data_IF_517563299098
#
_entry.id   IF_517563299098
#
_cell.length_a   1.000
_cell.length_b   1.000
_cell.length_c   1.000
_cell.angle_alpha   90.00
_cell.angle_beta   90.00
_cell.angle_gamma   90.00
#
_symmetry.space_group_name_H-M   'P 1'
#
loop_
_entity.id
_entity.type
_entity.pdbx_description
1 polymer ?
#
# COMPACT_ATOMS: atom_id res chain seq x y z
N UNK A 1 3.09 13.84 -8.81
CA UNK A 1 4.68 13.40 -9.05
C UNK A 1 5.28 11.72 -8.50
N UNK A 2 5.16 11.25 -6.99
CA UNK A 2 5.64 10.14 -6.77
C UNK A 2 5.42 8.96 -7.77
N UNK A 3 3.64 9.16 -8.72
CA UNK A 3 3.23 8.20 -9.27
C UNK A 3 3.93 8.41 -10.77
N UNK A 4 4.33 9.21 -11.19
CA UNK A 4 5.23 9.33 -12.45
C UNK A 4 6.32 8.97 -12.60
N UNK A 5 7.34 8.66 -10.75
CA UNK A 5 8.19 8.31 -10.79
C UNK A 5 8.03 6.82 -10.72
N UNK A 6 7.34 6.37 -9.98
CA UNK A 6 7.05 4.71 -9.85
C UNK A 6 6.77 4.38 -11.51
N UNK A 7 6.12 4.69 -12.73
CA UNK A 7 5.90 4.72 -13.96
C UNK A 7 7.51 4.46 -14.85
N UNK A 8 8.36 4.94 -14.22
CA UNK A 8 9.77 4.72 -14.51
C UNK A 8 10.11 2.96 -14.83
N UNK A 9 9.70 2.82 -13.42
CA UNK A 9 9.72 0.92 -13.53
C UNK A 9 9.03 0.05 -14.37
N UNK A 10 8.11 0.62 -15.18
CA UNK A 10 7.44 0.44 -16.47
C UNK A 10 8.69 -0.28 -17.72
N UNK A 11 9.75 0.75 -17.98
CA UNK A 11 11.23 0.31 -18.47
C UNK A 11 11.34 -1.28 -19.10
N UNK A 12 11.25 -1.64 -17.95
CA UNK A 12 11.07 -3.39 -17.51
C UNK A 12 10.85 -4.09 -18.31
N UNK A 13 9.28 -3.75 -18.67
CA UNK A 13 8.25 -4.30 -19.85
C UNK A 13 9.70 -4.25 -21.04
N UNK A 14 10.16 -3.60 -21.53
CA UNK A 14 10.57 -3.92 -22.97
C UNK A 14 11.89 -4.43 -22.83
N UNK A 15 12.39 -4.93 -21.59
CA UNK A 15 13.78 -5.63 -21.35
C UNK A 15 12.55 -7.38 -22.08
N UNK A 16 13.29 -8.35 -22.96
CA UNK A 16 12.86 -9.33 -23.14
C UNK A 16 13.54 -10.31 -23.00
N UNK A 17 13.26 -11.59 -23.61
CA UNK A 17 14.75 -13.12 -23.51
C UNK A 17 15.58 -13.37 -24.86
N UNK A 18 14.62 -12.56 -25.58
CA UNK A 18 15.32 -12.37 -27.27
C UNK A 18 16.57 -11.48 -27.42
N UNK A 19 16.09 -10.32 -28.17
CA UNK A 19 17.11 -9.24 -28.71
C UNK A 19 17.45 -8.12 -28.16
N UNK A 20 16.25 -7.78 -26.81
CA UNK A 20 16.32 -6.56 -25.64
C UNK A 20 16.83 -7.24 -24.45
N UNK A 21 17.42 -8.20 -24.35
CA UNK A 21 18.07 -8.33 -22.77
C UNK A 21 18.47 -7.17 -21.98
N UNK A 22 18.73 -7.64 -21.20
CA UNK A 22 19.41 -6.68 -19.99
C UNK A 22 20.52 -6.62 -20.51
N UNK A 23 21.30 -6.78 -21.07
CA UNK A 23 22.77 -7.04 -21.41
C UNK A 23 22.66 -6.01 -23.05
N UNK A 24 21.83 -6.32 -23.70
CA UNK A 24 22.03 -5.48 -25.08
C UNK A 24 20.76 -4.52 -25.14
N UNK A 25 20.21 -4.47 -24.14
CA UNK A 25 19.55 -3.49 -23.52
C UNK A 25 20.58 -1.82 -22.67
N UNK A 26 21.64 -2.15 -22.27
CA UNK A 26 22.71 -1.81 -21.36
C UNK A 26 23.50 -1.78 -22.35
N UNK A 27 23.73 -2.32 -23.08
CA UNK A 27 24.79 -1.72 -24.28
C UNK A 27 24.31 -0.68 -25.42
N UNK A 28 22.67 -0.81 -25.41
CA UNK A 28 22.10 -0.01 -26.35
C UNK A 28 22.54 1.38 -25.60
N UNK A 29 21.82 1.09 -24.87
CA UNK A 29 22.47 3.03 -23.49
C UNK A 29 23.77 2.94 -23.62
N UNK A 30 24.82 2.58 -23.52
CA UNK A 30 26.12 3.01 -23.76
C UNK A 30 26.10 3.47 -24.94
N UNK A 31 25.49 3.65 -25.73
CA UNK A 31 25.98 4.46 -27.15
C UNK A 31 24.88 5.83 -26.65
N UNK A 32 24.99 6.82 -25.88
CA UNK A 32 24.44 7.88 -25.40
C UNK A 32 23.65 8.37 -26.33
N UNK A 33 24.81 8.96 -27.72
CA UNK A 33 23.97 9.77 -28.58
C UNK A 33 23.19 9.18 -29.73
N UNK A 34 23.36 7.75 -29.58
CA UNK A 34 22.33 7.07 -30.96
C UNK A 34 20.85 7.01 -29.95
N UNK A 35 21.25 6.54 -28.42
CA UNK A 35 20.05 6.14 -27.62
C UNK A 35 19.28 7.46 -27.39
N UNK A 36 19.96 8.49 -27.37
CA UNK A 36 18.92 10.05 -26.86
C UNK A 36 18.33 10.38 -28.85
N UNK A 37 18.77 9.93 -29.30
CA UNK A 37 17.81 10.14 -31.13
C UNK A 37 17.14 9.03 -31.20
N UNK A 38 16.68 8.10 -30.50
CA UNK A 38 16.25 6.90 -30.71
C UNK A 38 15.28 7.21 -29.55
N UNK A 39 15.57 7.68 -28.46
CA UNK A 39 14.29 8.22 -27.57
C UNK A 39 13.92 9.60 -28.12
N UNK A 40 14.32 10.38 -28.46
CA UNK A 40 13.64 11.85 -29.33
C UNK A 40 12.83 11.09 -30.49
N UNK A 41 12.81 10.56 -30.92
CA UNK A 41 12.78 9.77 -32.03
C UNK A 41 10.79 8.95 -31.91
N UNK A 42 10.71 8.35 -30.60
CA UNK A 42 10.12 7.60 -29.88
C UNK A 42 9.22 8.85 -29.20
N UNK A 43 9.81 9.22 -28.41
CA UNK A 43 9.31 10.74 -27.56
C UNK A 43 7.93 11.04 -28.38
N UNK A 44 8.72 11.40 -29.61
CA UNK A 44 8.15 12.69 -30.62
C UNK A 44 7.05 12.12 -31.65
N UNK A 45 6.82 10.63 -31.84
CA UNK A 45 5.93 9.77 -32.22
C UNK A 45 4.33 10.02 -32.35
N UNK A 46 3.45 10.04 -33.14
CA UNK A 46 1.98 10.24 -33.04
C UNK A 46 1.93 9.24 -32.22
N UNK A 47 2.13 7.93 -31.61
CA UNK A 47 1.28 6.92 -31.00
C UNK A 47 1.94 7.91 -29.27
N UNK A 48 3.02 8.20 -28.98
CA UNK A 48 3.34 9.01 -27.62
C UNK A 48 2.49 10.25 -27.85
N UNK A 49 2.85 11.36 -28.68
CA UNK A 49 1.72 12.18 -28.73
C UNK A 49 0.01 11.94 -28.09
N UNK A 50 -0.11 10.90 -29.07
CA UNK A 50 -2.31 10.71 -28.71
C UNK A 50 -1.82 10.49 -27.59
N UNK A 51 -1.22 9.22 -27.30
CA UNK A 51 -1.25 8.64 -25.44
C UNK A 51 -0.96 9.96 -24.54
N UNK A 52 -0.31 11.16 -24.87
CA UNK A 52 -0.15 12.10 -24.26
C UNK A 52 -1.40 13.29 -23.95
N UNK A 53 -2.39 13.22 -25.40
CA UNK A 53 -3.21 14.12 -25.78
C UNK A 53 -4.71 13.60 -25.19
N UNK A 54 -4.48 12.67 -24.10
CA UNK A 54 -5.57 12.07 -23.48
C UNK A 54 -6.75 10.73 -23.85
N UNK A 55 -6.17 10.31 -24.96
CA UNK A 55 -6.43 8.37 -25.59
C UNK A 55 -5.90 8.18 -24.00
N UNK A 56 -6.86 7.21 -23.41
CA UNK A 56 -6.87 6.51 -22.32
C UNK A 56 -6.22 5.73 -22.43
N UNK A 57 -5.05 5.64 -20.96
CA UNK A 57 -4.61 4.60 -20.64
C UNK A 57 -5.24 4.16 -19.29
N UNK A 58 -6.22 4.75 -18.61
CA UNK A 58 -7.00 4.17 -17.26
C UNK A 58 -8.27 4.64 -17.99
N UNK A 59 -9.61 3.12 -17.87
CA UNK A 59 -10.62 3.64 -18.31
C UNK A 59 -11.10 4.30 -17.67
N UNK A 60 -11.23 4.42 -15.84
CA UNK A 60 -12.25 4.13 -14.97
C UNK A 60 -11.71 5.96 -14.82
N UNK A 61 -10.45 6.22 -14.73
CA UNK A 61 -10.13 7.82 -14.48
C UNK A 61 -10.99 8.60 -15.52
N UNK A 62 -10.62 8.56 -16.37
CA UNK A 62 -11.03 9.04 -18.13
C UNK A 62 -12.45 8.70 -18.18
N UNK A 63 -13.42 8.12 -17.79
CA UNK A 63 -14.73 7.87 -17.82
C UNK A 63 -15.51 8.91 -16.79
N UNK A 64 -14.83 9.12 -15.70
CA UNK A 64 -14.93 9.56 -14.03
C UNK A 64 -14.78 10.92 -14.79
N UNK A 65 -13.67 11.51 -15.58
CA UNK A 65 -13.11 12.75 -15.95
C UNK A 65 -14.40 13.29 -16.46
N UNK A 66 -14.94 12.44 -17.75
CA UNK A 66 -15.51 12.42 -19.09
C UNK A 66 -17.23 12.78 -18.39
N UNK A 67 -17.40 12.00 -17.28
CA UNK A 67 -18.72 12.14 -16.60
C UNK A 67 -18.85 13.54 -15.95
N UNK A 68 -17.78 14.05 -15.32
CA UNK A 68 -17.66 15.17 -14.72
C UNK A 68 -17.50 16.44 -15.47
N UNK A 69 -17.03 16.56 -16.61
CA UNK A 69 -17.25 17.50 -17.49
C UNK A 69 -18.07 17.61 -18.12
N UNK A 70 -18.94 16.70 -18.63
CA UNK A 70 -20.60 16.89 -18.80
C UNK A 70 -21.39 17.21 -18.21
N UNK A 71 -21.23 17.08 -17.27
CA UNK A 71 -22.02 17.68 -15.57
C UNK A 71 -22.52 19.59 -16.07
N UNK A 72 -23.02 19.96 -16.05
CA UNK A 72 -24.05 21.26 -15.39
C UNK A 72 -23.07 21.72 -13.96
N UNK A 73 -22.82 21.16 -13.70
CA UNK A 73 -22.69 21.68 -11.93
C UNK A 73 -20.68 22.09 -12.15
N UNK A 74 -20.69 23.53 -11.74
CA UNK A 74 -19.51 23.99 -11.60
C UNK A 74 -18.56 23.33 -10.90
N UNK A 75 -18.75 22.80 -9.63
CA UNK A 75 -18.08 21.94 -8.69
C UNK A 75 -17.56 21.17 -9.68
N UNK A 76 -18.37 19.79 -10.32
CA UNK A 76 -17.93 18.73 -10.96
C UNK A 76 -16.62 19.57 -12.01
N UNK A 77 -17.10 20.47 -12.62
CA UNK A 77 -16.21 20.73 -13.41
C UNK A 77 -14.75 21.38 -13.32
N UNK A 78 -15.23 21.75 -11.80
CA UNK A 78 -14.07 22.24 -11.55
C UNK A 78 -12.74 20.74 -10.88
N UNK A 79 -13.55 20.03 -10.42
CA UNK A 79 -12.72 18.47 -9.54
C UNK A 79 -12.42 17.68 -11.03
N UNK A 80 -13.42 17.43 -12.60
CA UNK A 80 -12.56 17.11 -13.66
C UNK A 80 -10.83 17.69 -14.33
N UNK A 81 -11.28 19.30 -14.09
CA UNK A 81 -9.71 19.66 -14.30
C UNK A 81 -9.19 19.51 -13.28
N UNK A 82 -9.22 19.59 -12.04
CA UNK A 82 -7.96 19.42 -11.25
C UNK A 82 -7.79 17.92 -11.13
N UNK A 83 -8.54 16.51 -11.16
CA UNK A 83 -8.25 15.38 -11.64
C UNK A 83 -7.15 15.59 -12.68
N UNK A 84 -7.68 15.97 -14.03
CA UNK A 84 -7.19 16.07 -15.27
C UNK A 84 -5.54 16.69 -14.82
N UNK A 85 -5.45 18.12 -14.62
CA UNK A 85 -4.20 18.24 -14.51
C UNK A 85 -3.09 17.70 -13.20
N UNK A 86 -3.87 16.87 -11.91
CA UNK A 86 -3.07 16.00 -11.00
C UNK A 86 -2.88 14.48 -11.95
N UNK A 87 -3.08 14.37 -12.83
CA UNK A 87 -3.12 12.71 -13.65
C UNK A 87 -2.04 13.62 -15.26
N UNK A 88 -1.87 14.46 -15.00
CA UNK A 88 -0.83 15.14 -16.03
C UNK A 88 0.57 14.50 -15.48
N UNK A 89 1.67 14.97 -14.46
CA UNK A 89 2.63 14.69 -14.26
C UNK A 89 2.89 12.67 -14.38
N UNK A 90 1.49 11.86 -14.21
CA UNK A 90 1.60 10.75 -14.10
C UNK A 90 1.81 10.23 -15.86
N UNK A 91 1.06 10.55 -16.74
CA UNK A 91 1.02 10.83 -18.04
C UNK A 91 2.10 11.03 -18.79
N UNK A 92 3.21 11.85 -18.21
CA UNK A 92 4.15 12.37 -18.92
C UNK A 92 5.32 11.47 -18.71
N UNK A 93 5.64 10.79 -17.36
CA UNK A 93 6.20 9.87 -16.42
C UNK A 93 6.02 8.30 -17.40
N UNK A 94 4.94 8.40 -17.90
CA UNK A 94 4.44 6.92 -18.43
C UNK A 94 5.37 7.50 -19.72
N UNK A 95 5.03 8.29 -20.39
CA UNK A 95 5.37 8.57 -21.74
C UNK A 95 7.24 8.86 -21.61
N UNK A 96 7.56 9.12 -20.66
CA UNK A 96 8.92 8.88 -20.81
C UNK A 96 9.32 7.67 -20.32
N UNK A 97 8.92 7.00 -19.14
CA UNK A 97 8.92 5.76 -19.16
C UNK A 97 8.63 4.37 -20.42
N UNK A 98 8.14 5.05 -21.01
CA UNK A 98 7.93 3.94 -22.44
C UNK A 98 8.77 4.53 -23.55
N UNK A 99 9.28 5.40 -23.76
CA UNK A 99 10.55 6.13 -24.60
C UNK A 99 11.55 5.80 -23.80
N UNK A 100 12.06 5.61 -22.76
CA UNK A 100 13.14 5.38 -21.87
C UNK A 100 13.44 3.69 -22.34
N UNK A 101 12.59 3.06 -22.18
CA UNK A 101 12.54 1.60 -22.22
C UNK A 101 12.81 1.14 -24.19
N UNK A 102 11.94 2.20 -24.83
CA UNK A 102 11.29 1.97 -25.89
C UNK A 102 12.53 2.18 -27.03
N UNK A 103 13.41 3.20 -26.47
CA UNK A 103 14.74 3.62 -27.01
C UNK A 103 15.61 2.35 -27.26
N UNK A 104 15.96 1.31 -26.36
CA UNK A 104 16.67 0.24 -26.42
C UNK A 104 15.99 -0.96 -27.40
N UNK A 105 15.04 -1.40 -26.96
CA UNK A 105 14.14 -1.84 -27.73
C UNK A 105 13.78 -1.70 -28.91
N UNK A 106 13.85 -0.55 -29.59
CA UNK A 106 13.73 -0.26 -31.12
C UNK A 106 15.20 -0.06 -31.72
N UNK A 107 16.51 0.30 -30.91
CA UNK A 107 17.70 -0.02 -31.31
C UNK A 107 18.07 -1.61 -31.92
N UNK A 108 17.56 -2.17 -31.00
CA UNK A 108 18.05 -3.62 -30.79
C UNK A 108 17.35 -4.36 -31.73
N UNK A 109 15.85 -4.19 -31.87
CA UNK A 109 15.11 -4.35 -32.84
C UNK A 109 15.69 -4.03 -34.63
N UNK A 110 16.01 -3.04 -34.23
CA UNK A 110 16.39 -2.66 -36.15
C UNK A 110 17.64 -3.64 -36.14
N UNK A 111 19.15 -3.44 -35.32
CA UNK A 111 19.96 -4.23 -35.07
C UNK A 111 19.90 -5.98 -35.60
N UNK A 112 18.58 -6.24 -35.12
CA UNK A 112 17.96 -7.76 -35.85
C UNK A 112 17.96 -7.75 -37.05
N UNK A 113 17.06 -6.96 -37.79
CA UNK A 113 16.16 -6.77 -39.20
C UNK A 113 17.37 -6.53 -39.80
N UNK A 114 18.84 -5.60 -39.68
CA UNK A 114 19.79 -5.30 -40.20
C UNK A 114 20.59 -6.79 -40.52
N UNK A 115 20.85 -7.79 -39.14
CA UNK A 115 21.49 -9.12 -39.52
C UNK A 115 20.71 -10.14 -40.42
N UNK A 116 19.26 -10.15 -40.55
CA UNK A 116 18.67 -10.20 -41.14
C UNK A 116 18.53 -10.32 -43.07
N UNK A 117 18.78 -8.80 -43.48
CA UNK A 117 19.59 -8.41 -44.36
C UNK A 117 18.19 -7.36 -44.89
N UNK A 118 17.61 -6.87 -44.11
CA UNK A 118 16.91 -5.89 -44.48
C UNK A 118 17.83 -4.68 -44.90
N UNK A 119 16.97 -3.53 -45.32
CA UNK A 119 17.65 -2.24 -45.58
C UNK A 119 16.88 -1.86 -44.44
N UNK A 120 18.13 -0.97 -44.14
CA UNK A 120 17.89 0.43 -43.19
C UNK A 120 16.55 0.60 -43.13
N UNK A 121 15.94 1.02 -43.86
CA UNK A 121 14.62 1.91 -44.15
C UNK A 121 13.05 0.85 -43.39
N UNK A 122 13.75 -0.49 -44.23
CA UNK A 122 12.40 -1.40 -43.92
C UNK A 122 12.73 -1.67 -42.15
N UNK A 123 13.97 -2.00 -41.57
CA UNK A 123 14.59 -2.24 -40.70
C UNK A 123 13.54 -0.97 -39.69
N UNK A 124 13.88 -0.28 -39.77
CA UNK A 124 13.71 0.64 -38.89
C UNK A 124 11.71 0.82 -38.82
N UNK A 125 11.36 0.71 -39.82
CA UNK A 125 9.17 0.82 -40.16
C UNK A 125 9.04 -0.56 -39.33
N UNK A 126 9.84 -1.73 -39.25
CA UNK A 126 9.30 -2.96 -38.83
C UNK A 126 9.68 -2.75 -37.23
N UNK A 127 10.49 -2.47 -36.89
CA UNK A 127 11.61 -2.03 -35.41
C UNK A 127 10.17 -1.32 -34.94
N UNK A 128 9.77 -0.40 -35.22
CA UNK A 128 8.88 0.76 -34.79
C UNK A 128 7.77 0.05 -34.71
N UNK A 129 7.08 -0.99 -35.94
CA UNK A 129 5.76 -1.81 -35.54
C UNK A 129 5.80 -2.53 -34.00
N UNK A 130 6.76 -3.13 -34.27
CA UNK A 130 7.17 -3.90 -32.73
C UNK A 130 6.96 -3.08 -31.88
N UNK A 131 7.60 -2.33 -32.00
CA UNK A 131 7.79 -1.15 -30.50
C UNK A 131 6.42 -0.55 -30.35
N UNK A 132 5.55 -0.65 -31.09
CA UNK A 132 4.25 -0.01 -30.95
C UNK A 132 3.51 -1.48 -29.98
N UNK A 133 3.71 -2.82 -30.82
CA UNK A 133 2.86 -3.93 -30.58
C UNK A 133 3.30 -3.78 -28.93
N UNK A 134 4.88 -4.06 -28.85
CA UNK A 134 5.27 -4.60 -27.40
C UNK A 134 4.76 -3.39 -26.19
N UNK A 135 4.82 -2.28 -26.98
CA UNK A 135 3.64 -1.22 -26.01
C UNK A 135 2.22 -1.16 -25.70
N UNK A 136 1.86 -1.89 -27.01
CA UNK A 136 0.14 -1.82 -25.93
C UNK A 136 -0.13 -3.32 -25.83
N UNK A 137 0.73 -3.91 -25.64
CA UNK A 137 0.86 -5.92 -25.39
C UNK A 137 1.17 -5.64 -23.52
N UNK A 138 1.99 -4.56 -23.29
CA UNK A 138 2.99 -4.67 -22.21
C UNK A 138 2.35 -3.26 -21.08
N UNK A 139 2.02 -2.42 -21.89
CA UNK A 139 1.49 -1.54 -21.02
C UNK A 139 -0.05 -1.42 -21.23
N UNK A 140 -0.93 -0.95 -19.92
CA UNK A 140 -2.53 -0.66 -19.91
C UNK A 140 -2.92 -0.27 -21.41
N UNK A 141 -3.79 -1.08 -22.08
CA UNK A 141 -3.99 -0.62 -23.25
C UNK A 141 -6.00 -0.75 -22.87
N UNK A 142 -6.31 0.29 -23.69
CA UNK A 142 -7.89 -0.07 -23.74
C UNK A 142 -8.07 -0.71 -24.90
N UNK A 143 -7.09 -0.62 -25.93
CA UNK A 143 -7.87 -1.34 -27.09
C UNK A 143 -8.88 -2.88 -26.48
N UNK A 144 -9.92 -3.01 -27.47
CA UNK A 144 -10.40 -4.43 -27.31
C UNK A 144 -9.85 -5.43 -27.78
N UNK A 145 -8.78 -5.29 -28.65
CA UNK A 145 -8.48 -6.70 -29.02
C UNK A 145 -6.98 -6.92 -28.26
N UNK A 146 -6.28 -6.12 -27.02
CA UNK A 146 -5.15 -6.38 -26.19
C UNK A 146 -5.88 -6.95 -24.43
N UNK A 147 -7.23 -6.71 -25.00
CA UNK A 147 -8.35 -7.20 -23.56
C UNK A 147 -8.48 -8.49 -23.87
N UNK A 148 -8.34 -9.52 -22.81
CA UNK A 148 -9.02 -10.52 -22.98
C UNK A 148 -10.38 -10.87 -22.67
N UNK A 149 -11.60 -12.09 -22.95
CA UNK A 149 -12.69 -11.84 -23.04
C UNK A 149 -13.30 -12.50 -21.63
N UNK A 150 -12.37 -12.74 -20.83
CA UNK A 150 -12.69 -13.06 -19.08
C UNK A 150 -12.58 -11.31 -18.69
N UNK A 151 -11.54 -10.59 -18.92
CA UNK A 151 -11.73 -9.18 -18.65
C UNK A 151 -12.49 -8.36 -18.99
N UNK A 152 -13.17 -8.60 -19.92
CA UNK A 152 -14.00 -7.80 -20.63
C UNK A 152 -15.53 -8.08 -20.37
N UNK A 153 -15.28 -9.62 -19.67
CA UNK A 153 -17.09 -9.63 -18.62
C UNK A 153 -16.89 -8.71 -17.54
N UNK A 154 -18.31 -8.33 -17.11
CA UNK A 154 -18.83 -8.10 -16.04
C UNK A 154 -18.08 -8.38 -14.64
N UNK A 155 -17.87 -9.32 -14.50
CA UNK A 155 -16.80 -9.77 -13.11
C UNK A 155 -15.38 -9.92 -13.58
N UNK A 156 -15.06 -10.05 -15.00
CA UNK A 156 -13.64 -9.84 -15.21
C UNK A 156 -13.21 -8.49 -14.85
N UNK A 157 -13.85 -7.71 -15.38
CA UNK A 157 -13.41 -6.00 -14.82
C UNK A 157 -13.30 -5.90 -13.80
N UNK A 158 -13.78 -6.71 -12.66
CA UNK A 158 -14.13 -6.37 -11.08
C UNK A 158 -12.41 -7.05 -10.51
N UNK A 159 -12.81 -7.96 -10.91
CA UNK A 159 -11.66 -8.58 -10.87
C UNK A 159 -10.10 -8.27 -11.33
N UNK A 160 -10.29 -8.74 -12.59
CA UNK A 160 -8.89 -8.59 -13.13
C UNK A 160 -8.58 -7.28 -13.60
N UNK A 161 -9.09 -6.57 -13.31
CA UNK A 161 -8.85 -5.28 -13.57
C UNK A 161 -7.52 -4.38 -13.32
N UNK A 162 -6.62 -4.12 -14.17
CA UNK A 162 -4.97 -3.91 -13.95
C UNK A 162 -3.69 -5.46 -14.13
N UNK A 163 -4.66 -6.07 -14.63
CA UNK A 163 -3.92 -7.66 -15.10
C UNK A 163 -3.31 -7.75 -16.36
N UNK A 164 -3.39 -6.93 -17.14
CA UNK A 164 -3.11 -7.02 -18.71
C UNK A 164 -1.50 -7.57 -18.80
N UNK A 165 -0.74 -6.45 -18.45
CA UNK A 165 1.11 -6.85 -18.09
C UNK A 165 1.00 -8.50 -17.81
N UNK A 166 0.34 -9.16 -16.45
CA UNK A 166 0.74 -9.97 -15.96
C UNK A 166 0.20 -10.92 -16.97
N UNK A 167 -1.04 -10.60 -17.27
CA UNK A 167 -1.56 -11.93 -18.81
C UNK A 167 -1.10 -11.84 -20.04
N UNK A 168 0.12 -10.83 -20.04
CA UNK A 168 0.65 -11.05 -21.45
C UNK A 168 1.95 -11.98 -20.95
N UNK A 169 2.61 -11.49 -20.31
CA UNK A 169 3.14 -12.70 -19.43
C UNK A 169 3.25 -14.04 -19.75
N UNK A 170 2.17 -14.51 -18.65
CA UNK A 170 1.56 -15.58 -18.53
C UNK A 170 1.17 -16.28 -19.97
N UNK A 171 0.56 -15.20 -21.13
CA UNK A 171 0.58 -16.15 -22.20
C UNK A 171 1.74 -16.06 -23.26
N UNK A 172 2.92 -15.55 -23.31
CA UNK A 172 4.05 -15.87 -23.30
C UNK A 172 5.04 -16.78 -22.82
N UNK A 173 4.64 -17.07 -21.60
CA UNK A 173 5.23 -18.53 -20.55
C UNK A 173 4.36 -19.73 -21.05
N UNK A 174 3.53 -19.57 -21.26
CA UNK A 174 2.05 -20.37 -21.79
C UNK A 174 2.85 -20.68 -23.22
N UNK A 175 2.96 -20.41 -23.69
CA UNK A 175 2.98 -20.59 -25.32
C UNK A 175 4.43 -21.23 -25.31
N UNK A 176 5.40 -20.64 -24.82
CA UNK A 176 6.70 -21.78 -24.78
C UNK A 176 6.72 -22.64 -23.60
N UNK A 177 5.47 -22.94 -23.15
CA UNK A 177 4.90 -24.34 -22.23
C UNK A 177 4.45 -25.50 -23.39
N UNK A 178 3.56 -24.46 -24.04
CA UNK A 178 2.72 -25.17 -25.57
C UNK A 178 3.67 -25.69 -26.22
N UNK A 179 5.17 -24.98 -26.52
CA UNK A 179 6.01 -25.01 -28.13
C UNK A 179 7.11 -26.55 -27.37
N UNK A 180 6.97 -26.60 -25.79
CA UNK A 180 7.65 -27.60 -25.66
C UNK A 180 6.70 -29.04 -25.38
N UNK A 181 5.97 -29.39 -24.90
CA UNK A 181 4.69 -30.09 -24.91
C UNK A 181 4.30 -30.75 -26.53
N UNK A 182 4.14 -29.67 -27.04
CA UNK A 182 3.66 -30.19 -29.08
C UNK A 182 4.84 -30.39 -29.53
N UNK A 183 6.61 -30.47 -28.91
CA UNK A 183 7.72 -30.83 -29.15
C UNK A 183 7.85 -29.57 -30.99
N UNK A 184 7.11 -28.44 -30.55
CA UNK A 184 7.70 -27.68 -31.57
C UNK A 184 8.95 -26.87 -31.74
N UNK A 185 9.61 -26.86 -33.31
CA UNK A 185 10.85 -26.34 -33.37
C UNK A 185 10.94 -24.97 -33.48
N UNK A 186 11.22 -23.93 -32.53
CA UNK A 186 10.49 -22.29 -32.71
C UNK A 186 11.65 -21.44 -33.12
N UNK A 187 13.01 -22.10 -33.88
CA UNK A 187 13.87 -21.73 -34.76
C UNK A 187 14.25 -22.87 -35.60
N UNK A 188 14.51 -21.94 -37.07
CA UNK A 188 14.75 -22.57 -37.96
C UNK A 188 16.16 -23.36 -37.29
N UNK A 189 17.06 -24.22 -38.14
CA UNK A 189 18.31 -24.76 -38.18
C UNK A 189 18.86 -24.83 -36.49
N UNK A 190 17.58 -25.20 -35.19
CA UNK A 190 17.88 -25.54 -34.33
C UNK A 190 17.01 -27.59 -33.99
N UNK A 191 18.03 -27.88 -32.78
CA UNK A 191 17.40 -29.31 -32.55
C UNK A 191 16.44 -29.02 -31.86
N UNK A 192 15.87 -30.38 -31.77
CA UNK A 192 14.04 -30.14 -30.32
C UNK A 192 14.70 -29.71 -28.63
N UNK A 193 16.50 -30.31 -28.57
CA UNK A 193 16.36 -29.98 -27.64
C UNK A 193 17.41 -28.65 -27.61
N UNK A 194 17.35 -28.02 -28.37
CA UNK A 194 17.61 -26.35 -28.13
C UNK A 194 16.61 -26.00 -27.74
N UNK A 195 15.87 -26.07 -28.72
CA UNK A 195 13.96 -25.41 -28.68
C UNK A 195 13.57 -25.94 -27.58
N UNK A 196 13.56 -27.14 -26.82
CA UNK A 196 13.06 -27.37 -25.19
C UNK A 196 13.69 -26.48 -24.09
N UNK A 197 15.14 -26.10 -24.42
CA UNK A 197 15.79 -25.41 -23.64
C UNK A 197 15.34 -24.33 -23.51
N UNK A 198 15.56 -23.56 -24.94
CA UNK A 198 14.89 -22.31 -25.27
C UNK A 198 13.98 -22.09 -24.42
N UNK A 199 12.79 -22.71 -24.53
CA UNK A 199 11.47 -22.66 -24.30
C UNK A 199 11.44 -22.53 -22.57
N UNK A 200 12.08 -23.67 -22.69
CA UNK A 200 12.03 -23.81 -20.45
C UNK A 200 12.94 -22.42 -19.84
N UNK A 201 14.02 -22.11 -20.79
CA UNK A 201 14.62 -20.24 -20.16
C UNK A 201 13.56 -18.94 -20.41
N UNK A 202 12.81 -19.68 -21.32
CA UNK A 202 11.24 -18.72 -21.59
C UNK A 202 10.60 -18.45 -20.25
N UNK A 203 10.39 -19.69 -20.12
CA UNK A 203 9.52 -19.84 -18.85
C UNK A 203 10.03 -19.32 -17.93
N UNK A 204 11.19 -19.80 -17.29
CA UNK A 204 11.80 -19.15 -16.14
C UNK A 204 11.98 -17.54 -16.36
N UNK A 205 12.01 -16.99 -17.24
CA UNK A 205 12.13 -15.44 -17.61
C UNK A 205 10.77 -15.09 -17.01
N UNK A 206 9.99 -15.39 -17.75
CA UNK A 206 8.79 -14.29 -17.55
C UNK A 206 8.11 -14.64 -16.13
N UNK A 207 8.20 -15.94 -15.68
CA UNK A 207 7.49 -16.70 -14.67
C UNK A 207 8.27 -15.87 -13.32
N UNK A 208 9.51 -15.91 -13.23
CA UNK A 208 10.77 -15.61 -12.46
C UNK A 208 11.32 -14.41 -12.48
N UNK A 209 12.19 -14.31 -13.37
CA UNK A 209 13.28 -13.62 -13.54
C UNK A 209 13.10 -11.73 -13.78
N UNK A 210 11.79 -11.78 -14.56
CA UNK A 210 10.90 -10.60 -14.69
C UNK A 210 10.28 -10.17 -13.64
N UNK A 211 9.86 -10.27 -12.74
CA UNK A 211 9.32 -10.35 -11.61
C UNK A 211 10.02 -10.07 -10.20
N UNK A 212 11.86 -10.92 -10.75
CA UNK A 212 12.31 -10.17 -9.96
C UNK A 212 13.61 -8.83 -10.14
N UNK A 213 13.65 -8.81 -11.58
CA UNK A 213 14.08 -7.51 -12.05
C UNK A 213 13.22 -6.61 -11.83
N UNK A 214 11.68 -6.83 -12.00
CA UNK A 214 10.45 -5.38 -11.10
C UNK A 214 10.83 -4.65 -9.69
N UNK A 215 11.09 -6.27 -9.03
CA UNK A 215 10.98 -5.44 -7.36
C UNK A 215 12.54 -5.32 -7.23
N UNK A 216 13.32 -5.81 -7.59
CA UNK A 216 14.66 -5.07 -7.54
C UNK A 216 14.80 -3.64 -7.74
N UNK A 217 14.42 -3.25 -9.11
CA UNK A 217 14.53 -2.09 -9.50
C UNK A 217 13.01 -0.84 -8.82
N UNK A 218 12.28 -1.53 -8.29
CA UNK A 218 11.07 -0.84 -7.21
C UNK A 218 11.98 -1.02 -5.86
N UNK A 219 12.60 -1.58 -5.32
CA UNK A 219 13.69 -1.67 -4.05
C UNK A 219 14.57 -0.41 -4.52
N UNK A 220 15.59 -0.57 -5.02
CA UNK A 220 16.54 0.58 -5.30
C UNK A 220 16.28 1.37 -5.54
N UNK A 221 15.21 1.91 -6.61
CA UNK A 221 14.35 3.20 -6.13
C UNK A 221 13.74 3.36 -5.08
N UNK A 222 13.48 2.73 -4.07
CA UNK A 222 13.02 3.26 -3.32
C UNK A 222 14.25 3.47 -1.83
N UNK A 223 15.10 2.63 -2.37
CA UNK A 223 16.51 2.58 -1.35
C UNK A 223 17.28 4.00 -1.74
N UNK A 224 17.35 4.35 -2.97
CA UNK A 224 18.37 5.69 -3.36
C UNK A 224 17.15 6.88 -3.19
N UNK A 225 16.09 7.01 -2.30
CA UNK A 225 15.07 7.80 -1.94
C UNK A 225 15.17 7.70 -0.42
N UNK A 226 15.70 6.79 0.28
CA UNK A 226 15.35 6.87 2.07
C UNK A 226 16.56 6.52 2.92
N UNK A 227 17.48 6.05 1.91
CA UNK A 227 18.60 5.63 2.38
C UNK A 227 19.40 6.64 3.37
N UNK A 228 19.31 6.39 5.07
CA UNK A 228 19.84 6.89 5.78
C UNK A 228 20.27 6.04 6.94
N UNK A 229 20.41 4.27 7.00
CA UNK A 229 20.25 3.56 8.25
C UNK A 229 20.83 2.05 7.57
N UNK A 230 21.98 2.19 7.43
CA UNK A 230 22.91 0.67 6.98
C UNK A 230 22.43 -0.51 8.06
N UNK A 231 21.62 -0.35 9.36
CA UNK A 231 21.38 -1.10 9.75
C UNK A 231 20.25 -2.38 9.90
N UNK A 232 19.11 -1.20 8.96
CA UNK A 232 18.03 -2.13 8.64
C UNK A 232 17.63 -2.56 7.44
N UNK A 233 19.12 -2.57 6.68
CA UNK A 233 18.65 -2.67 5.13
C UNK A 233 18.82 -4.54 4.92
N UNK A 234 19.28 -5.22 5.90
CA UNK A 234 19.14 -6.75 5.91
C UNK A 234 18.04 -7.43 6.92
N UNK A 235 17.48 -6.48 7.95
CA UNK A 235 16.02 -7.12 7.74
C UNK A 235 14.63 -6.45 7.15
N UNK A 236 15.07 -5.41 6.82
CA UNK A 236 14.47 -5.05 4.98
C UNK A 236 14.57 -6.24 4.55
N UNK A 237 15.94 -6.52 3.71
CA UNK A 237 16.17 -7.54 2.98
C UNK A 237 15.04 -9.26 3.43
N UNK A 238 15.24 -9.37 4.35
CA UNK A 238 14.53 -10.59 4.45
C UNK A 238 12.92 -10.75 5.01
N UNK A 239 12.80 -9.66 4.99
CA UNK A 239 10.83 -8.79 5.34
C UNK A 239 10.59 -8.94 3.27
N UNK A 240 11.71 -8.28 2.56
CA UNK A 240 10.94 -8.21 1.50
C UNK A 240 11.29 -8.93 0.45
N UNK A 241 11.93 -10.13 0.78
CA UNK A 241 12.52 -11.51 0.24
C UNK A 241 10.92 -12.28 0.47
N UNK A 242 10.34 -12.47 1.55
CA UNK A 242 9.21 -12.96 1.45
C UNK A 242 8.07 -12.49 0.74
N UNK A 243 7.48 -11.03 0.52
CA UNK A 243 6.72 -10.46 -0.05
C UNK A 243 7.05 -10.40 -1.69
N UNK A 244 8.47 -10.65 -1.81
CA UNK A 244 8.77 -11.11 -3.39
C UNK A 244 8.61 -12.21 -4.23
N UNK A 245 8.47 -13.23 -3.04
CA UNK A 245 8.28 -14.87 -3.57
C UNK A 245 6.47 -14.61 -3.45
N UNK A 246 5.96 -14.25 -2.20
CA UNK A 246 4.61 -14.06 -2.39
C UNK A 246 3.83 -12.95 -3.58
N UNK A 247 4.57 -12.19 -4.11
CA UNK A 247 4.08 -11.62 -5.15
C UNK A 247 4.44 -12.00 -6.30
N UNK A 248 5.34 -12.65 -6.38
CA UNK A 248 5.89 -13.45 -7.96
C UNK A 248 4.56 -14.47 -7.95
N UNK A 249 4.40 -15.42 -6.93
CA UNK A 249 3.20 -16.42 -6.90
C UNK A 249 2.15 -15.99 -7.25
N UNK A 250 1.45 -15.05 -6.51
CA UNK A 250 0.54 -13.82 -7.15
C UNK A 250 0.49 -13.43 -8.12
N UNK A 251 1.84 -13.03 -9.04
CA UNK A 251 1.74 -12.67 -10.11
C UNK A 251 1.65 -13.64 -11.46
N UNK A 252 2.09 -14.81 -10.91
CA UNK A 252 1.56 -16.16 -11.63
C UNK A 252 0.48 -16.12 -11.61
N UNK A 253 -0.44 -16.52 -10.35
CA UNK A 253 -1.77 -17.08 -10.40
C UNK A 253 -2.38 -16.16 -10.60
N UNK A 254 -2.69 -14.93 -10.32
CA UNK A 254 -3.51 -13.90 -11.13
C UNK A 254 -3.62 -13.44 -12.64
N UNK A 255 -2.57 -14.28 -13.39
CA UNK A 255 -2.48 -14.03 -14.54
C UNK A 255 -2.91 -15.12 -15.19
N UNK A 256 -3.34 -16.41 -14.69
CA UNK A 256 -4.32 -17.64 -14.85
C UNK A 256 -5.80 -17.03 -15.30
N UNK A 257 -5.74 -16.19 -14.93
CA UNK A 257 -7.25 -15.44 -15.24
C UNK A 257 -8.39 -15.21 -13.56
N UNK A 258 -9.51 -15.51 -13.77
CA UNK A 258 -9.89 -15.53 -12.62
C UNK A 258 -10.22 -16.60 -11.83
N UNK A 259 -9.98 -17.65 -12.07
CA UNK A 259 -9.87 -19.16 -11.50
C UNK A 259 -8.05 -18.88 -9.94
N UNK A 260 -7.46 -18.48 -11.34
CA UNK A 260 -5.62 -17.71 -10.69
C UNK A 260 -6.25 -16.94 -9.41
N UNK A 261 -7.04 -15.71 -9.80
CA UNK A 261 -7.37 -14.78 -8.86
C UNK A 261 -7.38 -15.67 -7.71
N UNK A 262 -8.83 -16.23 -7.58
CA UNK A 262 -9.28 -16.93 -6.30
C UNK A 262 -8.60 -17.64 -5.80
N UNK A 263 -7.09 -18.47 -6.78
CA UNK A 263 -6.62 -19.08 -5.56
C UNK A 263 -5.60 -18.25 -4.96
N UNK A 264 -5.15 -16.99 -5.49
CA UNK A 264 -4.49 -16.47 -5.01
C UNK A 264 -4.56 -15.32 -3.63
N UNK A 265 -5.82 -14.80 -3.62
CA UNK A 265 -6.55 -14.28 -3.00
C UNK A 265 -6.69 -15.26 -1.43
N UNK A 266 -7.55 -16.61 -2.09
CA UNK A 266 -7.39 -17.38 -0.16
C UNK A 266 -5.64 -18.08 -0.28
N UNK A 267 -4.85 -17.45 -0.83
CA UNK A 267 -3.25 -18.55 -0.69
C UNK A 267 -2.73 -17.06 0.55
N UNK A 268 -3.29 -15.83 -0.28
CA UNK A 268 -3.02 -14.25 0.47
C UNK A 268 -4.24 -14.86 2.68
N UNK A 269 -5.17 -14.60 2.05
CA UNK A 269 -6.32 -15.46 3.08
C UNK A 269 -5.71 -16.06 4.10
N UNK A 270 -4.90 -17.18 4.30
CA UNK A 270 -4.40 -18.06 4.69
C UNK A 270 -3.23 -17.77 5.30
N UNK A 271 -2.22 -17.13 4.96
CA UNK A 271 -1.11 -16.14 5.20
C UNK A 271 -1.35 -15.14 5.96
N UNK A 272 -2.53 -14.36 6.18
CA UNK A 272 -3.13 -13.17 6.98
C UNK A 272 -3.29 -14.08 8.10
N UNK A 273 -4.21 -15.14 7.77
CA UNK A 273 -4.72 -15.45 9.07
C UNK A 273 -3.78 -16.04 9.61
N UNK A 274 -2.80 -16.97 9.40
CA UNK A 274 -1.48 -17.55 10.07
C UNK A 274 -0.83 -16.81 10.63
N UNK A 275 -0.51 -15.23 10.37
CA UNK A 275 0.13 -14.10 11.13
C UNK A 275 -0.54 -13.73 11.94
N UNK A 276 -2.26 -13.47 12.09
CA UNK A 276 -2.47 -12.79 13.04
C UNK A 276 -2.37 -13.91 14.30
N UNK A 277 -3.05 -15.26 13.75
CA UNK A 277 -2.27 -16.36 15.02
C UNK A 277 -0.84 -16.33 15.47
N UNK A 278 0.15 -16.00 14.90
CA UNK A 278 1.38 -15.69 15.93
C UNK A 278 1.82 -14.43 16.34
N UNK A 279 0.87 -13.48 16.24
CA UNK A 279 0.72 -12.36 17.18
C UNK A 279 -0.01 -12.40 18.29
N UNK A 280 0.82 -12.54 19.35
CA UNK A 280 0.44 -12.66 20.74
C UNK A 280 -0.53 -11.89 21.35
N UNK A 281 -0.39 -10.80 21.15
CA UNK A 281 -1.07 -9.30 21.70
C UNK A 281 -2.39 -8.26 20.33
N UNK A 282 -3.51 -8.90 20.77
CA UNK A 282 -4.78 -8.21 20.08
C UNK A 282 -4.82 -8.67 18.37
N UNK A 283 -5.29 -9.33 18.08
CA UNK A 283 -4.56 -9.79 16.52
C UNK A 283 -5.98 -8.62 15.84
N UNK A 284 -5.47 -8.21 14.48
CA UNK A 284 -6.26 -7.32 14.06
C UNK A 284 -6.59 -8.52 12.63
N UNK A 285 -8.16 -8.74 13.35
CA UNK A 285 -8.89 -9.91 12.03
C UNK A 285 -9.58 -8.63 10.72
N UNK A 286 -9.83 -7.86 10.91
CA UNK A 286 -9.63 -6.67 9.88
C UNK A 286 -8.92 -7.19 8.54
N UNK A 287 -7.64 -6.87 8.80
CA UNK A 287 -6.71 -7.53 7.75
C UNK A 287 -7.12 -8.79 7.25
N UNK A 288 -7.05 -9.94 7.58
CA UNK A 288 -8.09 -11.03 7.02
C UNK A 288 -9.47 -10.80 5.87
N UNK A 289 -9.93 -10.06 6.41
CA UNK A 289 -11.38 -9.63 5.95
C UNK A 289 -10.58 -8.66 4.64
N UNK A 290 -10.46 -7.68 5.09
CA UNK A 290 -9.66 -6.68 3.53
C UNK A 290 -8.78 -7.54 2.74
N UNK A 291 -7.98 -8.57 3.45
CA UNK A 291 -7.49 -9.58 2.04
C UNK A 291 -8.54 -10.23 1.19
N UNK A 292 -9.80 -10.99 2.10
CA UNK A 292 -10.51 -11.82 0.77
C UNK A 292 -11.28 -10.63 -0.35
N UNK A 293 -11.61 -9.51 0.85
CA UNK A 293 -12.07 -8.47 -0.36
C UNK A 293 -11.08 -8.16 -1.52
N UNK A 294 -9.85 -8.23 -1.24
CA UNK A 294 -9.10 -7.98 -2.51
C UNK A 294 -8.99 -8.61 -3.51
N UNK A 295 -9.92 -9.90 -3.76
CA UNK A 295 -10.08 -10.54 -4.83
C UNK A 295 -11.04 -9.54 -5.84
N UNK A 296 -11.33 -8.90 -5.51
CA UNK A 296 -11.56 -7.66 -6.03
C UNK A 296 -10.28 -6.14 -6.10
N UNK A 297 -9.69 -5.82 -6.98
CA UNK A 297 -9.28 -4.46 -6.16
C UNK A 297 -9.87 -3.16 -6.00
N UNK A 298 -11.18 -3.11 -7.18
CA UNK A 298 -11.90 -2.35 -6.51
C UNK A 298 -12.53 -2.15 -5.13
N UNK A 299 -12.80 -3.19 -4.98
CA UNK A 299 -13.47 -3.70 -3.26
C UNK A 299 -12.69 -3.70 -2.35
N UNK A 300 -11.25 -4.09 -2.61
CA UNK A 300 -10.51 -4.18 -1.30
C UNK A 300 -10.03 -2.90 -1.24
N UNK A 301 -9.90 -1.86 -2.63
CA UNK A 301 -9.61 -0.85 -2.05
C UNK A 301 -10.75 0.03 -1.33
N UNK A 302 -11.98 0.21 -1.29
CA UNK A 302 -12.82 0.39 -0.76
C UNK A 302 -12.77 -0.32 1.10
N UNK A 303 -12.74 -1.53 0.38
CA UNK A 303 -12.94 -2.24 2.56
C UNK A 303 -11.74 -1.66 3.32
N UNK A 304 -10.37 -1.37 2.52
CA UNK A 304 -9.35 -0.72 3.35
C UNK A 304 -9.62 0.75 3.49
N UNK A 305 -10.38 1.51 2.93
CA UNK A 305 -10.28 2.66 3.12
C UNK A 305 -11.60 2.66 4.26
N UNK A 306 -12.27 1.82 4.38
CA UNK A 306 -13.70 2.23 5.80
C UNK A 306 -12.63 1.53 6.88
N UNK A 307 -11.85 0.65 6.33
CA UNK A 307 -10.89 0.04 7.78
C UNK A 307 -10.03 0.70 8.39
N UNK A 308 -8.96 1.75 7.73
CA UNK A 308 -8.42 2.65 7.90
C UNK A 308 -9.93 3.86 8.54
N UNK A 309 -10.64 4.56 7.91
CA UNK A 309 -11.10 5.40 8.51
C UNK A 309 -11.42 5.30 9.83
N UNK A 310 -12.29 3.59 10.28
CA UNK A 310 -12.32 3.26 11.66
C UNK A 310 -11.39 2.77 12.82
N UNK A 311 -10.10 2.05 12.47
CA UNK A 311 -8.79 2.38 12.84
C UNK A 311 -8.27 3.92 13.05
N UNK A 312 -8.33 4.84 12.14
CA UNK A 312 -8.06 6.05 12.68
C UNK A 312 -8.59 7.15 13.61
N UNK A 313 -10.09 6.42 13.67
CA UNK A 313 -10.96 7.10 14.94
C UNK A 313 -10.67 6.16 15.63
N UNK A 314 -10.35 5.45 16.18
CA UNK A 314 -10.46 4.05 17.33
C UNK A 314 -9.11 4.69 17.94
N UNK A 315 -7.67 4.07 17.37
CA UNK A 315 -6.48 4.69 17.93
C UNK A 315 -6.41 5.90 18.46
N UNK A 316 -6.95 6.97 17.48
CA UNK A 316 -6.53 8.42 17.55
C UNK A 316 -7.78 8.83 18.72
N UNK A 317 -8.66 8.57 19.12
CA UNK A 317 -9.85 9.14 19.66
C UNK A 317 -9.38 10.22 21.10
N UNK A 318 -8.35 9.48 21.57
CA UNK A 318 -8.23 10.90 22.45
C UNK A 318 -7.59 12.05 21.81
N UNK A 319 -6.65 11.53 20.61
CA UNK A 319 -6.03 12.65 20.43
C UNK A 319 -7.18 13.74 19.75
N UNK A 320 -8.25 13.08 19.03
CA UNK A 320 -9.24 14.04 18.44
C UNK A 320 -9.75 14.60 19.30
N UNK A 321 -10.54 14.14 20.63
CA UNK A 321 -10.91 14.97 21.63
C UNK A 321 -10.12 15.85 22.02
N UNK A 322 -8.88 15.25 22.29
CA UNK A 322 -7.97 17.24 22.68
C UNK A 322 -7.88 18.41 21.52
N UNK A 323 -8.21 17.94 20.08
CA UNK A 323 -7.51 18.78 19.37
C UNK A 323 -9.09 19.37 19.07
N UNK A 324 -8.76 20.79 18.04
CA UNK A 324 -9.92 21.51 17.68
C UNK A 324 -10.19 20.26 16.49
N UNK A 325 -11.99 20.45 16.60
CA UNK A 325 -12.98 19.77 15.45
C UNK A 325 -12.48 20.51 14.03
N UNK A 326 -12.18 21.29 14.29
CA UNK A 326 -11.60 22.06 12.71
C UNK A 326 -10.45 22.54 12.32
N UNK A 327 -9.11 21.76 12.98
CA UNK A 327 -8.08 21.92 13.06
C UNK A 327 -7.91 20.41 11.51
N UNK A 328 -6.97 21.33 10.44
CA UNK A 328 -7.22 20.15 9.40
C UNK A 328 -5.86 19.32 9.73
N UNK A 329 -5.36 19.30 10.98
CA UNK A 329 -4.31 18.29 11.25
C UNK A 329 -4.95 16.90 12.23
N UNK A 330 -6.31 17.28 12.47
CA UNK A 330 -7.18 16.30 13.31
C UNK A 330 -7.10 14.84 12.50
N UNK A 331 -7.17 14.37 13.21
CA UNK A 331 -7.01 12.57 12.59
C UNK A 331 -8.43 12.40 11.78
N UNK A 332 -9.62 12.92 12.66
CA UNK A 332 -10.89 12.85 11.92
C UNK A 332 -10.93 12.87 10.44
N UNK A 333 -10.43 14.05 10.35
CA UNK A 333 -10.29 14.78 8.94
C UNK A 333 -10.06 13.25 7.81
N UNK A 334 -8.98 12.50 8.06
CA UNK A 334 -8.17 11.47 6.94
C UNK A 334 -9.75 10.64 7.31
N UNK A 335 -10.41 10.26 8.50
CA UNK A 335 -11.55 9.22 8.42
C UNK A 335 -12.49 10.13 7.56
N UNK A 336 -12.85 11.14 7.78
CA UNK A 336 -14.12 11.60 6.85
C UNK A 336 -14.11 11.52 5.78
N UNK A 337 -12.76 11.62 5.03
CA UNK A 337 -12.59 12.29 3.78
C UNK A 337 -12.61 10.82 3.28
N UNK A 338 -12.07 9.31 4.05
CA UNK A 338 -11.96 8.17 3.22
C UNK A 338 -13.38 7.75 3.02
N UNK A 339 -14.09 7.83 4.15
CA UNK A 339 -15.56 7.60 4.28
C UNK A 339 -16.38 8.06 2.97
N UNK A 340 -16.84 9.50 2.90
CA UNK A 340 -16.37 10.36 1.56
C UNK A 340 -16.41 9.63 0.31
N UNK A 341 -15.07 9.45 0.28
CA UNK A 341 -14.49 8.82 -1.25
C UNK A 341 -14.52 7.47 -1.29
N UNK A 342 -14.91 6.96 -0.52
CA UNK A 342 -15.70 5.53 -0.53
C UNK A 342 -16.90 5.39 -1.31
N UNK A 343 -17.91 6.04 -0.15
CA UNK A 343 -19.19 5.86 -0.79
C UNK A 343 -19.40 7.12 -1.85
N UNK A 344 -18.53 8.47 -2.22
CA UNK A 344 -19.18 8.97 -3.42
C UNK A 344 -18.06 8.60 -4.66
N UNK A 345 -17.19 7.84 -4.56
CA UNK A 345 -16.14 7.68 -5.38
C UNK A 345 -15.43 8.82 -5.63
N UNK A 346 -15.53 9.71 -5.19
CA UNK A 346 -14.58 11.12 -5.46
C UNK A 346 -13.42 11.21 -4.61
N UNK A 347 -12.46 11.68 -5.33
CA UNK A 347 -10.98 11.79 -4.59
C UNK A 347 -10.78 12.19 -3.91
N UNK A 348 -11.69 12.73 -2.72
CA UNK A 348 -11.66 13.94 -1.25
C UNK A 348 -10.01 13.19 -0.95
N UNK A 349 -10.54 12.31 -0.32
CA UNK A 349 -8.71 11.75 0.49
C UNK A 349 -7.74 11.96 -0.26
N UNK A 350 -7.39 12.06 -1.58
CA UNK A 350 -6.44 12.05 -2.05
C UNK A 350 -6.39 13.41 -2.13
N UNK A 351 -7.31 14.35 -2.31
CA UNK A 351 -6.78 16.19 -1.94
C UNK A 351 -6.40 16.36 -0.91
N UNK A 352 -6.84 16.06 0.38
CA UNK A 352 -6.65 15.74 1.64
C UNK A 352 -5.68 16.06 1.86
N UNK A 353 -4.47 14.97 1.59
CA UNK A 353 -3.42 14.19 1.59
C UNK A 353 -2.49 15.01 0.83
N UNK A 354 -2.58 15.27 -0.33
CA UNK A 354 -2.39 16.31 -1.03
C UNK A 354 -1.78 17.58 -0.28
N UNK A 355 -2.95 18.21 0.14
CA UNK A 355 -2.66 19.80 0.89
C UNK A 355 -2.13 19.29 1.77
N UNK A 356 -2.26 18.20 2.75
CA UNK A 356 -1.45 18.15 3.64
C UNK A 356 0.63 18.39 3.47
N UNK A 357 0.30 17.23 2.32
CA UNK A 357 2.20 17.43 2.31
C UNK A 357 2.42 18.52 1.31
N UNK A 358 1.45 19.47 0.57
CA UNK A 358 1.81 20.99 0.56
C UNK A 358 2.35 21.77 1.74
N UNK A 359 1.11 21.55 2.74
CA UNK A 359 1.20 22.35 3.81
C UNK A 359 2.92 22.36 4.36
N UNK A 360 2.90 20.62 4.79
CA UNK A 360 4.03 20.51 5.69
C UNK A 360 5.22 20.23 4.58
N UNK A 361 5.34 20.74 3.56
CA UNK A 361 6.16 20.82 2.89
C UNK A 361 6.74 22.54 2.81
N UNK A 362 6.44 23.13 3.10
CA UNK A 362 5.76 25.08 3.28
C UNK A 362 6.44 24.77 4.82
N UNK A 363 6.56 23.74 5.28
CA UNK A 363 6.90 24.24 6.92
C UNK A 363 8.64 24.12 7.08
N UNK A 364 8.73 25.00 7.86
CA UNK A 364 10.50 25.03 7.62
C UNK A 364 10.97 24.22 8.84
N UNK A 365 10.93 23.26 9.63
CA UNK A 365 10.84 21.92 10.14
C UNK A 365 11.79 21.08 9.91
N UNK A 366 11.34 20.56 8.52
CA UNK A 366 12.06 19.85 7.62
C UNK A 366 13.13 20.30 6.76
N UNK A 367 14.15 19.50 6.23
CA UNK A 367 15.51 19.57 5.82
C UNK A 367 14.57 20.45 4.02
N UNK A 368 15.26 20.74 3.08
CA UNK A 368 15.21 21.16 2.09
C UNK A 368 14.78 19.78 1.16
N UNK A 369 15.66 18.67 1.22
CA UNK A 369 14.96 17.63 0.64
C UNK A 369 13.74 16.56 1.23
N UNK A 370 13.84 16.92 2.48
CA UNK A 370 12.44 16.05 2.79
C UNK A 370 10.96 17.42 2.25
N UNK A 371 11.49 18.50 2.11
CA UNK A 371 10.49 18.99 2.14
C UNK A 371 9.82 18.97 -0.21
N UNK A 372 11.15 19.01 -0.61
CA UNK A 372 11.15 18.83 -1.59
C UNK A 372 10.35 17.41 -2.33
N UNK A 373 10.57 16.03 -0.86
CA UNK A 373 9.67 15.06 -1.47
C UNK A 373 8.81 14.83 -0.78
N UNK A 374 8.04 15.54 0.05
CA UNK A 374 6.65 16.34 0.46
C UNK A 374 5.59 17.10 -1.65
N UNK A 375 6.28 17.93 -1.23
CA UNK A 375 6.15 18.41 -2.35
C UNK A 375 5.72 17.59 -4.08
N UNK A 376 6.19 16.40 -3.95
CA UNK A 376 6.42 15.27 -4.68
C UNK A 376 5.27 14.06 -4.68
N UNK A 377 4.94 14.12 -3.45
CA UNK A 377 3.56 13.57 -2.89
C UNK A 377 4.13 12.42 -1.88
N UNK A 378 5.49 12.14 -1.63
CA UNK A 378 5.21 11.34 -0.31
C UNK A 378 4.80 12.10 1.24
N UNK A 379 4.41 11.49 1.71
CA UNK A 379 3.90 11.67 2.85
C UNK A 379 5.16 11.67 4.05
N UNK A 380 4.87 12.33 5.15
CA UNK A 380 5.39 12.34 6.45
C UNK A 380 5.82 11.15 7.19
N UNK A 381 4.82 10.39 6.97
CA UNK A 381 4.84 8.86 7.61
C UNK A 381 5.60 7.89 6.25
N UNK A 382 5.52 8.24 5.39
CA UNK A 382 6.51 7.23 3.91
C UNK A 382 8.34 8.13 4.24
N UNK A 383 8.06 9.40 4.85
CA UNK A 383 9.45 9.94 5.36
C UNK A 383 10.30 9.55 6.45
N UNK A 384 9.61 8.39 7.40
CA UNK A 384 9.54 7.95 9.26
C UNK A 384 9.96 9.67 9.67
N UNK A 385 8.95 10.58 8.97
CA UNK A 385 9.34 12.23 10.01
C UNK A 385 8.21 12.20 10.77
N UNK A 386 8.36 12.33 11.98
CA UNK A 386 7.63 12.71 13.38
C UNK A 386 7.32 14.08 13.02
N UNK A 387 5.68 13.54 13.48
CA UNK A 387 4.74 15.03 13.51
C UNK A 387 4.95 15.36 14.74
N UNK A 388 5.66 16.54 15.23
CA UNK A 388 5.86 17.21 16.18
C UNK A 388 4.59 17.33 16.94
N UNK A 389 3.66 18.34 16.63
CA UNK A 389 2.44 18.69 17.40
C UNK A 389 1.52 17.56 17.80
N UNK A 390 1.61 16.27 16.75
CA UNK A 390 0.66 15.22 16.86
C UNK A 390 1.52 14.39 18.16
N UNK A 391 3.27 14.18 17.97
CA UNK A 391 3.43 13.79 19.31
C UNK A 391 3.70 14.54 20.91
N UNK A 392 3.44 15.76 20.62
CA UNK A 392 3.11 16.66 21.88
C UNK A 392 1.71 16.01 22.85
N UNK A 393 0.92 16.45 21.74
CA UNK A 393 -0.24 16.25 22.06
C UNK A 393 -0.31 14.35 23.20
N UNK A 394 0.08 13.71 22.12
CA UNK A 394 0.82 12.09 22.43
C UNK A 394 0.93 12.28 23.95
N UNK A 395 2.34 12.71 23.89
CA UNK A 395 3.01 13.25 25.55
C UNK A 395 1.84 13.65 26.61
N UNK A 396 1.22 14.54 26.17
CA UNK A 396 0.67 15.55 27.33
C UNK A 396 -0.72 14.59 27.39
N UNK A 397 -1.35 13.92 26.72
CA UNK A 397 -2.05 13.15 27.11
C UNK A 397 -1.90 11.09 27.82
N UNK A 398 -0.44 10.71 27.80
CA UNK A 398 0.04 10.23 28.38
C UNK A 398 0.59 10.53 29.73
N UNK A 399 0.69 12.11 29.94
CA UNK A 399 1.08 12.48 31.46
C UNK A 399 -0.23 12.59 32.12
N UNK A 400 -1.29 13.24 31.56
CA UNK A 400 -2.41 13.59 32.02
C UNK A 400 -3.52 11.83 32.57
N UNK A 401 -3.37 11.20 31.40
CA UNK A 401 -3.80 9.65 32.12
C UNK A 401 -2.78 8.91 33.31
N UNK A 402 -1.63 9.30 32.81
CA UNK A 402 -0.57 9.14 34.43
C UNK A 402 -0.91 9.33 35.56
N UNK A 403 -1.45 10.86 35.26
CA UNK A 403 -1.97 11.54 36.44
C UNK A 403 -2.71 10.61 37.45
N UNK A 404 -4.25 10.62 36.19
CA UNK A 404 -5.46 10.01 36.63
C UNK A 404 -5.05 9.03 37.04
N UNK A 405 -4.66 7.96 36.25
CA UNK A 405 -4.23 6.40 36.97
C UNK A 405 -3.70 6.91 38.52
N UNK A 406 -3.05 7.46 38.96
CA UNK A 406 -1.96 7.83 40.23
C UNK A 406 -3.36 8.24 41.13
N UNK A 407 -4.12 9.21 40.65
CA UNK A 407 -5.62 9.48 41.45
C UNK A 407 -6.07 8.29 42.05
N UNK A 408 -6.85 7.80 40.58
CA UNK A 408 -7.48 6.76 40.66
C UNK A 408 -7.28 5.52 41.43
N UNK A 409 -6.50 4.88 41.58
CA UNK A 409 -5.57 4.44 42.69
C UNK A 409 -5.21 4.52 44.11
N UNK A 410 -4.72 6.05 44.23
CA UNK A 410 -5.08 6.38 45.59
C UNK A 410 -6.90 6.45 46.30
N UNK A 411 -7.49 6.91 45.22
CA UNK A 411 -9.01 6.71 45.74
C UNK A 411 -9.57 5.33 45.70
N UNK A 412 -8.96 4.19 45.03
CA UNK A 412 -9.35 2.53 45.67
C UNK A 412 -8.74 2.19 46.66
N UNK A 413 -7.66 2.77 47.42
CA UNK A 413 -6.74 2.68 48.56
C UNK A 413 -7.50 2.81 49.71
N UNK A 414 -8.21 4.36 48.99
CA UNK A 414 -8.63 4.99 50.61
C UNK A 414 -9.60 4.59 50.69
N UNK A 415 -10.63 4.34 49.64
CA UNK A 415 -11.59 2.77 49.71
C UNK A 415 -11.42 1.73 50.61
N UNK A 416 -10.43 1.22 49.96
CA UNK A 416 -10.62 0.02 50.65
C UNK A 416 -10.30 -0.09 52.06
N UNK A 417 -8.99 1.37 52.59
CA UNK A 417 -9.06 1.26 54.11
C UNK A 417 -10.03 1.50 54.96
N UNK A 418 -11.32 2.22 53.99
CA UNK A 418 -12.51 2.64 54.73
C UNK A 418 -13.09 1.14 54.97
N UNK A 419 -13.46 0.41 54.20
CA UNK A 419 -13.90 -0.78 54.36
C UNK A 419 -13.22 -1.75 55.52
N UNK A 420 -12.29 -1.75 55.37
CA UNK A 420 -11.43 -2.60 55.90
C UNK A 420 -11.17 -2.08 57.93
N UNK A 421 -11.47 -0.69 57.64
CA UNK A 421 -11.93 -0.35 59.58
C UNK A 421 -13.55 -0.99 59.82
N UNK A 422 -14.42 -0.43 58.48
CA UNK A 422 -16.41 -0.71 59.08
C UNK A 422 -16.43 -2.69 59.40
N UNK A 423 -15.42 -3.35 58.48
CA UNK A 423 -14.96 -4.50 59.25
C UNK A 423 -14.56 -4.64 60.54
N UNK A 424 -13.47 -4.18 61.07
CA UNK A 424 -13.10 -4.53 62.68
C UNK A 424 -13.81 -3.81 62.95
N UNK A 425 -14.55 -2.82 62.68
CA UNK A 425 -15.69 -2.16 63.79
C UNK A 425 -17.13 -3.16 64.05
N UNK A 426 -17.25 -3.82 62.84
CA UNK A 426 -18.33 -5.06 62.85
C UNK A 426 -17.94 -5.87 63.82
N UNK A 427 -16.90 -6.25 63.50
CA UNK A 427 -16.63 -7.34 64.33
C UNK A 427 -16.18 -7.53 65.72
N UNK A 428 -15.13 -5.76 66.39
CA UNK A 428 -15.58 -5.53 67.54
C UNK A 428 -16.93 -5.66 68.36
N UNK A 429 -17.97 -5.05 67.31
CA UNK A 429 -19.39 -5.46 68.03
C UNK A 429 -19.87 -6.51 68.12
N UNK A 430 -19.25 -7.31 67.18
CA UNK A 430 -19.80 -8.91 67.70
C UNK A 430 -19.29 -9.68 68.49
N UNK A 431 -18.00 -9.10 68.70
CA UNK A 431 -17.34 -9.97 69.88
C UNK A 431 -17.58 -8.96 71.12
N UNK A 432 -18.19 -7.87 71.05
CA UNK A 432 -18.82 -7.45 72.39
C UNK A 432 -20.43 -7.91 72.91
N UNK A 433 -21.06 -8.25 71.66
CA UNK A 433 -22.24 -9.38 71.65
C UNK A 433 -22.12 -10.84 72.42
N UNK A 434 -20.91 -11.46 72.17
CA UNK A 434 -20.74 -12.58 72.51
C UNK A 434 -20.20 -12.26 74.09
N UNK A 435 -19.42 -11.84 74.47
CA UNK A 435 -18.98 -11.41 75.41
C UNK A 435 -19.96 -10.93 76.69
N UNK A 436 -21.21 -10.09 76.47
CA UNK A 436 -22.48 -9.97 77.13
C UNK A 436 -23.01 -11.14 76.99
N UNK A 437 -23.20 -11.81 76.56
CA UNK A 437 -24.22 -13.25 76.39
C UNK A 437 -23.22 -14.35 77.20
N UNK A 438 -22.19 -14.23 77.74
CA UNK A 438 -20.94 -14.95 78.45
C UNK A 438 -20.69 -14.37 79.53
N UNK A 439 -21.50 -13.18 80.42
CA UNK A 439 -21.77 -12.79 81.58
C UNK A 439 -19.96 -12.41 82.19
N UNK A 440 -19.14 -12.26 80.83
CA UNK A 440 -17.81 -11.07 80.55
C UNK A 440 -18.30 -9.89 81.01
N UNK A 441 -17.40 -8.92 81.85
CA UNK A 441 -17.05 -7.83 81.99
C UNK A 441 -17.30 -7.14 80.76
N UNK A 442 -18.14 -6.14 80.06
CA UNK A 442 -18.07 -5.30 78.86
C UNK A 442 -16.79 -4.65 78.99
N UNK A 443 -15.85 -4.59 78.17
CA UNK A 443 -15.46 -3.21 77.52
C UNK A 443 -14.77 -2.67 76.32
N UNK A 444 -14.16 -1.28 76.79
CA UNK A 444 -14.30 -0.38 75.60
C UNK A 444 -13.77 -0.88 73.93
N UNK A 445 -14.69 -0.57 73.30
CA UNK A 445 -13.45 -1.14 71.78
C UNK A 445 -12.15 -0.30 71.59
N UNK A 446 -11.76 0.32 71.79
CA UNK A 446 -10.45 1.16 71.68
C UNK A 446 -9.22 1.50 72.69
N UNK A 447 -10.11 1.20 74.28
CA UNK A 447 -8.93 1.18 75.35
C UNK A 447 -9.16 0.07 76.01
N UNK A 448 -10.06 -0.64 75.92
CA UNK A 448 -10.60 -2.03 76.49
C UNK A 448 -10.76 -1.96 78.17
N UNK A 449 -10.65 -0.60 78.28
CA UNK A 449 -11.07 -0.40 79.81
C UNK A 449 -12.58 -0.85 79.91
N UNK A 450 -13.09 -1.66 81.55
CA UNK A 450 -14.02 -1.74 81.73
C UNK A 450 -15.06 -0.82 81.54
N UNK A 451 -16.36 -1.02 81.27
CA UNK A 451 -17.29 0.08 80.69
C UNK A 451 -18.36 -0.46 81.16
N UNK A 452 -19.89 0.13 81.60
CA UNK A 452 -20.91 -0.31 82.08
C UNK A 452 -21.81 -1.00 81.27
N UNK A 453 -22.20 -1.64 81.48
CA UNK A 453 -23.27 -2.79 80.29
C UNK A 453 -24.22 -1.88 79.85
N UNK A 454 -24.20 -1.68 78.05
CA UNK A 454 -25.01 -0.72 77.27
C UNK A 454 -24.37 0.06 76.49
N UNK A 455 -22.90 0.34 76.93
CA UNK A 455 -21.77 1.05 76.36
C UNK A 455 -21.22 0.76 75.43
N UNK A 456 -20.63 1.03 74.30
CA UNK A 456 -19.81 0.15 73.21
C UNK A 456 -18.44 1.39 73.59
N UNK A 457 -18.13 2.41 74.25
CA UNK A 457 -17.04 3.24 74.52
C UNK A 457 -17.11 3.56 75.72
N UNK A 458 -15.78 3.94 76.53
CA UNK A 458 -15.58 4.43 77.32
C UNK A 458 -15.66 6.42 77.61
N UNK A 459 -16.60 6.52 78.36
CA UNK A 459 -16.21 8.47 78.89
C UNK A 459 -14.92 9.00 77.92
N UNK A 460 -13.62 8.52 77.54
CA UNK A 460 -12.80 8.98 77.15
C UNK A 460 -13.11 9.26 75.44
N UNK A 461 -13.61 8.13 74.47
CA UNK A 461 -13.76 7.76 73.41
C UNK A 461 -15.45 8.01 73.01
N UNK A 462 -16.21 8.43 73.79
CA UNK A 462 -17.36 8.17 73.15
C UNK A 462 -17.97 9.45 72.07
N UNK A 463 -16.97 10.00 71.71
CA UNK A 463 -16.85 11.13 70.95
C UNK A 463 -16.82 10.86 69.56
#
# INVERSE_FOLDING_TARGET
MRSALLQQMSIVNYINFADNNVFAAAKAFANQKQYWADFAFIFNSDMLKQRRGGIQTDVNGAELAASLRKSKNPSRVLISKLLELGFLPTQIGDNIAIATGGASYYRNRINTYLKQGLSQKEAEAKAFTDFQDITQSTQQSARPDMVSKQQASVIGKVILNFQNVTSQFNRLGKKAFQDIYNRRITKPNTTQMQSDISNASRITYYFAIQNMIFYTLQTALFAMMFDDDEEDVNNLFLKKRERLINGSIDSVLRGTGLIGGVVATLKNVAIAFARQRDVNYNPDESAVVVEALNLSPVIGIKARQIVNAEKTLNYNKKVIDEMETFDIDNPQWSAVTNYVQTFTNLPVNRLYNKTQNVRQALNNDHSAWERSLMFLGWSQYNLDLENKKMEDIKKDIKIKTKIESKKKAKVKREEKKIVDLKEKKAEGIEKQKKEKKEGKQVTCLVCKLPIESGKKYCTVHEK
#
